data_IF_860095136836
#
_entry.id   IF_860095136836
#
_cell.length_a   1.000
_cell.length_b   1.000
_cell.length_c   1.000
_cell.angle_alpha   90.00
_cell.angle_beta   90.00
_cell.angle_gamma   90.00
#
_symmetry.space_group_name_H-M   'P 1'
#
loop_
_entity.id
_entity.type
_entity.pdbx_description
1 polymer ?
#
# COMPACT_ATOMS: atom_id res chain seq x y z
N UNK A 1 -18.00 -2.21 0.99
CA UNK A 1 -17.22 -1.16 -0.03
C UNK A 1 -15.71 -1.89 0.15
N UNK A 2 -15.22 -2.27 -1.23
CA UNK A 2 -13.92 -2.60 -1.73
C UNK A 2 -12.83 -1.74 -1.04
N UNK A 3 -12.06 -2.36 -0.74
CA UNK A 3 -10.54 -1.31 -0.62
C UNK A 3 -9.90 -1.48 -1.95
N UNK A 4 -9.71 -0.27 -2.07
CA UNK A 4 -8.93 -0.07 -3.35
C UNK A 4 -7.13 0.57 -3.14
N UNK A 5 -6.09 -0.13 -4.00
CA UNK A 5 -5.20 0.04 -3.93
C UNK A 5 -4.87 0.47 -5.17
N UNK A 6 -3.76 1.75 -4.76
CA UNK A 6 -3.49 2.74 -5.90
C UNK A 6 -2.12 2.56 -5.73
N UNK A 7 -0.79 2.39 -6.85
CA UNK A 7 0.67 2.41 -7.16
C UNK A 7 1.05 3.37 -8.50
N UNK A 8 2.15 4.31 -7.66
CA UNK A 8 2.22 5.41 -8.58
C UNK A 8 3.86 5.35 -8.67
N UNK A 9 4.52 4.30 -9.50
CA UNK A 9 5.99 4.46 -9.17
C UNK A 9 6.49 5.30 -10.19
N UNK A 10 7.51 5.73 -9.20
CA UNK A 10 8.81 6.62 -9.85
C UNK A 10 10.35 6.11 -9.87
N UNK A 11 11.44 6.47 -10.69
CA UNK A 11 12.35 6.23 -10.72
C UNK A 11 13.11 5.88 -9.30
N UNK A 12 12.80 6.52 -8.17
CA UNK A 12 13.42 6.42 -7.10
C UNK A 12 12.69 5.66 -5.74
N UNK A 13 11.16 6.01 -5.99
CA UNK A 13 10.36 5.70 -4.83
C UNK A 13 9.16 5.11 -5.38
N UNK A 14 7.78 4.81 -5.00
CA UNK A 14 6.92 4.48 -5.73
C UNK A 14 5.42 5.60 -3.96
N UNK A 15 4.79 5.51 -4.46
CA UNK A 15 3.83 6.19 -4.19
C UNK A 15 2.15 4.91 -3.65
N UNK A 16 1.75 4.88 -2.48
CA UNK A 16 0.62 4.71 -2.54
C UNK A 16 -0.30 4.56 -2.07
N UNK A 17 -1.74 4.41 -2.26
CA UNK A 17 -2.56 5.17 -2.20
C UNK A 17 -3.46 3.71 -1.71
N UNK A 18 -4.28 3.64 -0.36
CA UNK A 18 -5.33 2.40 0.37
C UNK A 18 -6.07 3.54 0.58
N UNK A 19 -7.58 3.14 -0.28
CA UNK A 19 -8.82 3.24 0.22
C UNK A 19 -9.93 2.33 0.61
N UNK A 20 -9.85 2.91 2.46
CA UNK A 20 -11.02 1.81 2.96
C UNK A 20 -11.84 2.38 3.70
N UNK A 21 -13.23 2.41 3.37
CA UNK A 21 -14.24 2.50 4.11
C UNK A 21 -14.24 3.94 4.43
N UNK A 22 -14.22 4.84 3.37
CA UNK A 22 -14.49 6.51 3.31
C UNK A 22 -12.92 6.61 3.80
N UNK A 23 -12.03 5.90 3.57
CA UNK A 23 -10.55 6.92 4.85
C UNK A 23 -9.98 6.66 3.45
N UNK A 24 -8.71 7.58 3.50
CA UNK A 24 -8.07 7.34 2.10
C UNK A 24 -6.65 7.49 3.15
N UNK A 25 -5.74 6.87 2.52
CA UNK A 25 -4.37 6.75 3.39
C UNK A 25 -3.47 6.67 1.92
N UNK A 26 -2.03 7.67 2.08
CA UNK A 26 -1.51 7.39 1.07
C UNK A 26 -0.11 7.44 1.87
N UNK A 27 1.04 6.91 1.12
CA UNK A 27 2.09 6.74 2.01
C UNK A 27 3.38 6.63 0.39
N UNK A 28 4.52 7.38 0.89
CA UNK A 28 6.02 6.77 -0.20
C UNK A 28 6.77 5.93 0.59
N UNK A 29 7.28 4.70 -0.22
CA UNK A 29 8.28 4.30 -0.12
C UNK A 29 9.49 4.34 -1.49
N UNK A 30 10.87 3.91 -0.83
CA UNK A 30 11.95 3.93 -1.64
C UNK A 30 11.80 2.55 -2.62
N UNK A 31 11.76 2.55 -3.48
CA UNK A 31 11.63 1.69 -4.73
C UNK A 31 13.23 0.93 -4.83
N UNK A 32 13.18 -0.14 -3.43
CA UNK A 32 14.17 -0.90 -3.16
C UNK A 32 13.40 -2.28 -2.63
N UNK A 33 14.41 -2.68 -1.72
CA UNK A 33 13.77 -4.16 -1.44
C UNK A 33 13.34 -3.22 -0.13
N UNK A 34 14.04 -2.34 1.23
CA UNK A 34 13.77 -2.02 2.29
C UNK A 34 12.51 -1.22 2.09
N UNK A 35 12.07 -0.45 1.25
CA UNK A 35 10.93 -0.17 0.31
C UNK A 35 9.47 -1.12 0.81
N UNK A 36 9.87 -2.16 -0.54
CA UNK A 36 8.87 -2.94 -0.33
C UNK A 36 8.39 -3.78 1.30
N UNK A 37 9.37 -3.91 1.62
CA UNK A 37 9.37 -4.52 2.96
C UNK A 37 8.50 -3.81 3.69
N UNK A 38 9.21 -2.92 4.06
CA UNK A 38 7.98 -1.46 4.69
C UNK A 38 6.10 -1.50 3.81
N UNK A 39 6.45 -1.75 2.78
CA UNK A 39 5.18 -1.65 2.41
C UNK A 39 4.48 -2.59 2.39
N UNK A 40 4.70 -3.54 2.78
CA UNK A 40 4.07 -4.80 3.28
C UNK A 40 4.11 -4.98 4.72
N UNK A 41 4.57 -4.40 5.26
CA UNK A 41 4.35 -4.28 6.96
C UNK A 41 3.45 -3.33 7.22
N UNK A 42 3.21 -2.24 5.94
CA UNK A 42 1.97 -1.30 6.07
C UNK A 42 0.67 -1.77 6.29
N UNK A 43 0.95 -2.81 4.81
CA UNK A 43 -0.56 -2.71 3.91
C UNK A 43 -1.08 -3.86 5.04
N UNK A 44 0.35 -4.99 6.07
CA UNK A 44 -0.60 -5.97 7.05
C UNK A 44 -0.99 -5.27 8.29
N UNK A 45 -0.30 -3.72 8.12
CA UNK A 45 -0.95 -3.44 9.96
C UNK A 45 -1.94 -2.39 9.23
N UNK A 46 -2.54 -1.96 8.20
CA UNK A 46 -3.88 -1.32 7.38
C UNK A 46 -4.42 -2.10 6.91
N UNK A 47 -4.46 -3.43 6.70
CA UNK A 47 -4.84 -4.52 6.31
C UNK A 47 -6.91 -4.47 6.38
N UNK A 48 -7.51 -4.28 5.25
CA UNK A 48 -8.55 -4.82 5.07
C UNK A 48 -8.43 -6.26 5.81
N UNK A 49 -9.62 -6.39 7.15
CA UNK A 49 -10.14 -7.43 7.61
C UNK A 49 -10.74 -8.26 6.24
N UNK A 50 -10.24 -9.55 6.43
CA UNK A 50 -10.34 -10.63 5.65
C UNK A 50 -10.08 -10.36 4.24
N UNK A 51 -9.11 -9.48 3.90
CA UNK A 51 -8.87 -9.37 2.56
C UNK A 51 -7.45 -10.31 2.19
N UNK A 52 -7.52 -11.30 0.88
CA UNK A 52 -6.66 -11.78 0.18
C UNK A 52 -5.90 -10.94 -0.30
N UNK A 53 -4.17 -10.83 -0.37
CA UNK A 53 -3.63 -10.23 -1.12
C UNK A 53 -3.11 -11.13 -2.06
N UNK A 54 -3.32 -11.75 -3.10
CA UNK A 54 -2.94 -12.46 -3.87
C UNK A 54 -2.03 -11.74 -4.77
N UNK A 55 -1.04 -12.40 -4.87
CA UNK A 55 -0.40 -11.38 -6.05
C UNK A 55 -0.23 -12.00 -7.02
#
# INVERSE_FOLDING_TARGET
MLPTLGVDISKDSFHVELSINNKLRHRRFLNRKEGFAELCAWLTKHKAPGSHWSL
#
